data_IF_963042610108
#
_entry.id   IF_963042610108
#
_cell.length_a   1.000
_cell.length_b   1.000
_cell.length_c   1.000
_cell.angle_alpha   90.00
_cell.angle_beta   90.00
_cell.angle_gamma   90.00
#
_symmetry.space_group_name_H-M   'P 1'
#
loop_
_entity.id
_entity.type
_entity.pdbx_description
1 polymer ?
#
# COMPACT_ATOMS: atom_id res chain seq x y z
N UNK A 1 3.33 -20.48 11.96
CA UNK A 1 3.18 -19.35 13.11
C UNK A 1 3.06 -18.21 12.14
N UNK A 2 2.24 -17.82 12.38
CA UNK A 2 1.85 -16.53 11.47
C UNK A 2 2.13 -14.98 12.36
N UNK A 3 2.44 -13.92 11.49
CA UNK A 3 3.26 -12.94 11.69
C UNK A 3 1.60 -12.07 12.22
N UNK A 4 1.48 -11.55 12.82
CA UNK A 4 0.00 -9.85 13.41
C UNK A 4 1.46 -8.88 12.40
N UNK A 5 0.44 -8.97 11.70
CA UNK A 5 0.58 -7.39 10.37
C UNK A 5 0.07 -6.47 11.36
N UNK A 6 0.53 -5.72 11.83
CA UNK A 6 -0.42 -4.74 12.81
C UNK A 6 -0.17 -3.25 11.86
N UNK A 7 -1.31 -2.63 11.85
CA UNK A 7 -1.44 -1.17 11.79
C UNK A 7 -1.22 -0.62 12.73
N UNK A 8 -0.55 0.06 12.91
CA UNK A 8 -0.12 1.41 13.87
C UNK A 8 -1.23 1.21 15.19
N UNK A 9 -0.98 0.80 16.44
CA UNK A 9 -1.72 0.80 17.73
C UNK A 9 -2.95 1.69 17.11
N UNK A 10 -3.32 2.84 17.12
CA UNK A 10 -4.31 4.27 17.08
C UNK A 10 -5.12 3.55 15.37
N UNK A 11 -4.85 2.51 14.74
CA UNK A 11 -5.70 2.44 13.34
C UNK A 11 -5.98 0.68 13.53
N UNK A 12 -5.90 0.11 13.74
CA UNK A 12 -5.99 -1.34 14.30
C UNK A 12 -7.88 -1.21 13.34
N UNK A 13 -8.39 -0.56 13.71
CA UNK A 13 -9.97 -0.61 13.60
C UNK A 13 -10.36 0.81 12.37
N UNK A 14 -9.33 0.98 11.45
CA UNK A 14 -10.12 2.23 10.62
C UNK A 14 -10.77 1.12 9.46
N UNK A 15 -10.58 0.05 9.34
CA UNK A 15 -11.22 -0.69 8.35
C UNK A 15 -12.70 -0.93 9.14
N UNK A 16 -13.14 -0.67 10.00
CA UNK A 16 -14.28 -0.83 10.55
C UNK A 16 -14.83 0.44 10.84
N UNK A 17 -14.27 1.52 10.45
CA UNK A 17 -15.17 2.74 10.76
C UNK A 17 -15.56 3.64 9.14
N UNK A 18 -16.94 4.38 9.43
CA UNK A 18 -17.71 4.80 8.75
C UNK A 18 -16.73 5.46 7.92
N UNK A 19 -16.76 5.82 6.09
CA UNK A 19 -15.48 6.34 5.64
C UNK A 19 -15.31 8.23 6.03
N UNK A 20 -16.28 8.40 6.31
CA UNK A 20 -16.56 10.24 7.32
C UNK A 20 -15.68 10.12 8.01
N UNK A 21 -16.24 8.57 8.56
CA UNK A 21 -14.82 9.40 10.07
C UNK A 21 -13.62 9.22 9.56
N UNK A 22 -12.84 8.19 8.55
CA UNK A 22 -11.70 7.58 8.09
C UNK A 22 -11.06 8.81 8.18
N UNK A 23 -11.45 9.94 7.04
CA UNK A 23 -11.45 11.31 6.79
C UNK A 23 -11.27 12.17 7.38
N UNK A 24 -11.99 12.27 8.36
CA UNK A 24 -12.00 13.55 9.46
C UNK A 24 -10.27 12.88 10.42
N UNK A 25 -10.38 11.76 10.65
CA UNK A 25 -9.19 11.74 11.45
C UNK A 25 -7.74 11.72 10.66
N UNK A 26 -8.39 11.34 9.42
CA UNK A 26 -6.47 11.47 8.20
C UNK A 26 -6.48 13.33 8.15
N UNK A 27 -7.38 13.80 8.51
CA UNK A 27 -7.96 15.53 7.87
C UNK A 27 -7.81 15.95 6.57
N UNK A 28 -8.36 14.70 5.49
CA UNK A 28 -8.24 14.88 4.16
C UNK A 28 -9.63 14.63 3.86
N UNK A 29 -10.07 15.13 2.44
CA UNK A 29 -11.37 15.29 2.20
C UNK A 29 -11.30 14.98 0.19
N UNK A 30 -12.58 13.83 0.55
CA UNK A 30 -13.19 13.35 -0.94
C UNK A 30 -12.68 14.07 -2.56
N UNK A 31 -13.10 16.01 -1.81
CA UNK A 31 -13.26 16.57 -3.31
C UNK A 31 -11.47 17.11 -3.32
N UNK A 32 -10.72 17.30 -2.34
CA UNK A 32 -9.36 18.06 -2.50
C UNK A 32 -8.47 17.52 -2.30
N UNK A 33 -8.82 16.10 -1.84
CA UNK A 33 -7.44 16.00 -1.26
C UNK A 33 -6.92 16.43 0.38
N UNK A 34 -5.69 15.95 0.24
CA UNK A 34 -4.93 16.72 1.01
C UNK A 34 -3.70 18.26 0.32
N UNK A 35 -3.34 19.15 1.17
CA UNK A 35 -3.01 20.14 0.55
C UNK A 35 -1.62 19.68 0.39
N UNK A 36 -0.66 20.31 -0.43
CA UNK A 36 0.67 20.33 -0.46
C UNK A 36 1.82 20.46 0.85
N UNK A 37 1.67 21.31 1.57
CA UNK A 37 1.35 21.65 2.66
C UNK A 37 1.81 20.59 3.93
N UNK A 38 0.51 20.19 3.65
CA UNK A 38 -0.09 19.03 5.01
C UNK A 38 0.54 17.96 4.54
N UNK A 39 0.38 17.62 3.46
CA UNK A 39 1.21 16.35 2.78
C UNK A 39 3.34 16.69 3.25
N UNK A 40 3.69 17.92 3.61
CA UNK A 40 4.99 18.01 3.24
C UNK A 40 4.96 17.96 5.34
N UNK A 41 4.54 17.80 5.85
CA UNK A 41 4.29 18.08 7.30
C UNK A 41 4.01 16.95 7.60
N UNK A 42 3.66 16.09 7.11
CA UNK A 42 2.71 14.66 7.11
C UNK A 42 4.33 13.55 6.85
N UNK A 43 4.62 13.75 5.87
CA UNK A 43 5.93 13.18 5.81
C UNK A 43 7.11 13.13 6.72
N UNK A 44 7.36 14.79 7.22
CA UNK A 44 8.33 15.24 8.36
C UNK A 44 7.51 14.04 9.34
N UNK A 45 6.98 13.91 10.05
CA UNK A 45 6.26 12.85 10.86
C UNK A 45 5.80 11.92 10.77
N UNK A 46 6.05 11.27 9.51
CA UNK A 46 5.58 9.63 9.14
C UNK A 46 6.85 9.08 8.71
N UNK A 47 7.39 9.76 7.98
CA UNK A 47 8.68 9.36 7.16
C UNK A 47 7.93 9.12 5.42
N UNK A 48 9.05 8.66 4.64
CA UNK A 48 8.55 9.15 3.37
C UNK A 48 8.06 7.34 3.33
N UNK A 49 7.68 7.35 2.18
CA UNK A 49 6.81 5.99 1.25
C UNK A 49 7.68 4.95 0.61
N UNK A 50 8.97 4.97 1.47
CA UNK A 50 10.29 4.01 0.93
C UNK A 50 10.26 2.73 1.92
N UNK A 51 10.53 1.61 0.76
CA UNK A 51 10.88 0.57 1.13
C UNK A 51 12.44 0.03 1.16
N UNK A 52 13.07 -0.42 1.94
CA UNK A 52 14.90 -1.07 1.65
C UNK A 52 14.08 -1.97 1.05
N UNK A 53 15.14 -2.66 0.28
CA UNK A 53 15.28 -3.89 -0.58
C UNK A 53 15.68 -4.72 0.51
N UNK A 54 15.14 -5.87 0.26
CA UNK A 54 15.64 -7.02 1.47
C UNK A 54 16.87 -7.23 1.52
N UNK A 55 17.63 -7.37 0.30
CA UNK A 55 18.96 -7.50 0.89
C UNK A 55 20.19 -6.13 0.16
N UNK A 56 19.73 -5.44 1.82
CA UNK A 56 20.45 -4.08 1.51
C UNK A 56 22.16 -4.09 2.07
N UNK A 57 23.09 -4.41 0.48
CA UNK A 57 24.47 -4.72 0.86
C UNK A 57 25.12 -3.64 0.12
N UNK A 58 26.32 -3.02 1.01
CA UNK A 58 27.36 -1.74 0.17
C UNK A 58 26.88 -2.06 -0.82
N UNK A 59 27.13 -0.70 -2.19
CA UNK A 59 27.23 -1.19 -3.52
C UNK A 59 28.55 -1.90 -3.96
N UNK A 60 29.77 -1.44 -3.21
CA UNK A 60 31.14 -2.76 -3.38
C UNK A 60 31.18 -3.76 -3.39
N UNK A 61 29.82 -4.70 -2.10
CA UNK A 61 29.84 -5.97 -2.05
C UNK A 61 29.13 -6.49 -3.31
N UNK A 62 28.02 -5.75 -3.95
CA UNK A 62 26.92 -6.01 -5.12
C UNK A 62 27.56 -6.43 -6.09
N UNK A 63 29.26 -5.63 -6.35
CA UNK A 63 30.25 -5.42 -7.60
C UNK A 63 30.68 -6.63 -7.34
N UNK A 64 31.01 -7.03 -6.18
CA UNK A 64 32.16 -8.38 -5.95
C UNK A 64 31.38 -9.86 -6.14
N UNK A 65 29.67 -9.65 -5.62
CA UNK A 65 28.66 -10.84 -5.56
C UNK A 65 27.39 -10.44 -6.52
N UNK A 66 27.95 -10.35 -8.31
CA UNK A 66 27.02 -10.04 -9.16
C UNK A 66 25.85 -10.59 -9.12
N UNK A 67 25.79 -11.97 -8.07
CA UNK A 67 24.78 -12.89 -8.16
C UNK A 67 23.56 -11.97 -6.62
N UNK A 68 24.06 -11.38 -5.82
CA UNK A 68 23.32 -10.67 -5.27
C UNK A 68 22.00 -9.59 -5.53
N UNK A 69 22.20 -9.03 -6.98
CA UNK A 69 21.49 -8.27 -8.01
C UNK A 69 20.13 -9.43 -8.23
N UNK A 70 20.44 -10.43 -8.45
CA UNK A 70 19.44 -11.67 -9.04
C UNK A 70 19.47 -12.45 -8.03
N UNK A 71 18.97 -12.11 -6.54
CA UNK A 71 18.26 -13.07 -5.68
C UNK A 71 16.92 -13.06 -6.12
N UNK A 72 15.86 -13.72 -6.07
CA UNK A 72 14.57 -13.64 -6.50
C UNK A 72 13.57 -12.47 -5.77
N UNK A 73 14.12 -12.47 -4.60
CA UNK A 73 13.56 -11.52 -3.76
C UNK A 73 13.87 -9.97 -3.98
N UNK A 74 15.22 -9.29 -4.60
CA UNK A 74 15.00 -8.11 -4.83
C UNK A 74 14.70 -7.92 -6.34
N UNK A 75 14.63 -9.04 -7.26
CA UNK A 75 13.98 -9.05 -8.82
C UNK A 75 12.27 -8.76 -8.86
N UNK A 76 11.77 -9.33 -7.91
CA UNK A 76 10.72 -9.15 -7.34
C UNK A 76 9.73 -7.95 -6.72
N UNK A 77 11.20 -7.26 -5.56
CA UNK A 77 10.95 -6.24 -5.49
C UNK A 77 10.53 -5.00 -6.51
N UNK A 78 11.58 -5.20 -7.58
CA UNK A 78 11.33 -3.89 -8.04
C UNK A 78 10.39 -4.27 -9.42
N UNK A 79 9.43 -5.38 -9.55
CA UNK A 79 8.29 -5.49 -10.12
C UNK A 79 6.57 -5.31 -9.57
N UNK A 80 6.48 -5.03 -7.82
CA UNK A 80 5.74 -4.96 -7.31
C UNK A 80 5.25 -4.19 -6.53
N UNK A 81 6.30 -2.81 -6.05
CA UNK A 81 6.33 -1.76 -5.93
C UNK A 81 6.13 -0.77 -7.10
N UNK A 82 5.18 0.22 -7.12
CA UNK A 82 4.91 0.61 -7.86
C UNK A 82 5.73 2.31 -8.16
N UNK A 83 6.36 2.70 -9.13
CA UNK A 83 6.88 3.88 -9.49
C UNK A 83 6.33 5.17 -9.20
N UNK A 84 4.77 5.19 -9.78
CA UNK A 84 4.40 6.22 -9.40
C UNK A 84 2.62 5.97 -9.00
N UNK A 85 1.83 6.33 -8.74
CA UNK A 85 0.31 6.85 -8.05
C UNK A 85 -0.35 8.03 -8.41
N UNK A 86 -1.89 7.56 -8.92
CA UNK A 86 -2.51 9.02 -9.40
C UNK A 86 -3.25 9.50 -7.72
N UNK A 87 -2.80 10.64 -7.72
CA UNK A 87 -3.44 11.16 -6.38
C UNK A 87 -4.16 12.47 -7.05
N UNK A 88 -4.63 12.86 -5.37
CA UNK A 88 -5.73 14.04 -5.05
C UNK A 88 -5.16 15.19 -4.26
N UNK A 89 -4.34 16.09 -4.59
CA UNK A 89 -3.77 17.31 -3.41
C UNK A 89 -4.21 18.53 -4.22
N UNK A 90 -4.68 19.36 -3.70
CA UNK A 90 -5.42 20.84 -3.87
C UNK A 90 -6.78 21.01 -4.91
N UNK A 91 -7.09 19.43 -4.78
CA UNK A 91 -8.32 19.71 -5.80
C UNK A 91 -8.13 19.34 -7.17
N UNK A 92 -7.04 18.57 -7.42
CA UNK A 92 -6.65 18.42 -8.48
C UNK A 92 -5.60 16.72 -8.68
N UNK A 93 -6.46 16.33 -9.59
CA UNK A 93 -5.66 14.72 -10.17
C UNK A 93 -3.95 15.11 -10.53
N UNK A 94 -3.10 14.55 -9.89
CA UNK A 94 -1.66 14.59 -10.17
C UNK A 94 -1.12 13.24 -10.13
N UNK A 95 -0.05 13.33 -10.88
CA UNK A 95 1.11 11.62 -10.62
C UNK A 95 2.00 12.33 -10.01
N UNK A 96 2.05 11.31 -8.66
CA UNK A 96 3.34 11.52 -8.17
C UNK A 96 3.98 10.65 -7.86
N UNK A 97 5.38 10.67 -7.69
CA UNK A 97 5.99 9.26 -7.32
C UNK A 97 5.63 8.33 -5.61
N UNK A 98 5.73 7.44 -5.97
CA UNK A 98 5.06 6.23 -4.54
C UNK A 98 5.80 6.58 -3.93
N UNK A 99 7.26 6.91 -3.46
CA UNK A 99 7.76 7.78 -2.53
C UNK A 99 6.99 8.60 -1.68
N UNK A 100 7.03 9.70 -2.72
CA UNK A 100 6.20 11.06 -2.04
C UNK A 100 4.47 10.90 -1.10
N UNK A 101 4.18 9.33 -1.66
CA UNK A 101 2.70 9.34 -0.94
C UNK A 101 3.02 9.48 0.33
N UNK A 102 2.00 10.33 1.12
CA UNK A 102 1.63 9.67 2.62
C UNK A 102 0.31 9.62 3.11
N UNK A 103 0.43 9.03 4.59
CA UNK A 103 -0.97 9.11 5.15
C UNK A 103 -2.05 10.15 4.66
N UNK A 104 -3.32 10.24 4.63
CA UNK A 104 -3.84 10.50 4.39
C UNK A 104 -4.04 11.11 2.53
N UNK A 105 -3.27 10.93 1.73
CA UNK A 105 -3.36 10.88 0.42
C UNK A 105 -4.45 9.95 0.17
N UNK A 106 -5.01 10.67 -0.73
CA UNK A 106 -6.50 10.11 -2.18
C UNK A 106 -5.66 9.55 -3.07
N UNK A 107 -5.68 8.66 -3.18
CA UNK A 107 -5.41 7.48 -4.04
C UNK A 107 -6.42 7.06 -5.57
N UNK A 108 -6.27 7.46 -6.56
CA UNK A 108 -7.00 6.67 -7.34
C UNK A 108 -6.30 5.72 -8.23
N UNK A 109 -6.68 3.81 -8.23
CA UNK A 109 -6.20 3.12 -8.88
C UNK A 109 -7.14 2.26 -9.25
N UNK A 110 -6.73 1.93 -10.82
CA UNK A 110 -7.74 1.44 -12.09
C UNK A 110 -6.94 -0.45 -12.75
N UNK A 111 -7.60 -0.86 -13.21
CA UNK A 111 -7.50 -2.29 -13.73
C UNK A 111 -5.81 -2.14 -14.71
N UNK A 112 -5.22 -3.14 -13.96
CA UNK A 112 -3.98 -3.31 -14.32
C UNK A 112 -2.53 -2.64 -13.35
N UNK A 113 -3.16 -1.74 -12.66
CA UNK A 113 -2.42 -1.07 -11.18
C UNK A 113 -2.11 -1.42 -10.22
N UNK A 114 -0.96 -1.02 -9.94
CA UNK A 114 -0.23 -1.59 -8.36
C UNK A 114 -0.79 -0.54 -7.37
N UNK A 115 -0.95 -1.17 -6.44
CA UNK A 115 -1.46 -0.96 -4.97
C UNK A 115 -0.26 -0.01 -4.29
N UNK A 116 0.08 1.56 -4.17
CA UNK A 116 1.17 1.83 -4.14
C UNK A 116 1.99 1.85 -2.11
N UNK A 117 0.46 1.66 -1.98
CA UNK A 117 0.23 1.81 -0.15
C UNK A 117 -0.81 1.01 0.19
N UNK A 118 -0.38 1.07 1.73
CA UNK A 118 -1.59 0.02 2.37
C UNK A 118 -2.71 1.04 2.30
N UNK A 119 -3.67 1.09 2.05
CA UNK A 119 -5.24 2.37 2.21
C UNK A 119 -6.38 1.46 2.04
N UNK A 120 -7.77 2.52 2.71
CA UNK A 120 -9.10 2.11 2.58
C UNK A 120 -9.85 2.60 1.97
N UNK A 121 -10.48 1.61 1.28
CA UNK A 121 -11.17 1.75 0.04
C UNK A 121 -12.82 2.99 0.62
N UNK A 122 -12.83 4.34 -0.52
CA UNK A 122 -13.57 5.00 -0.10
C UNK A 122 -14.72 4.85 -1.29
N UNK A 123 -14.38 4.60 -2.05
CA UNK A 123 -15.09 4.63 -3.38
C UNK A 123 -14.90 3.24 -4.59
N UNK A 124 -15.67 2.54 -5.28
CA UNK A 124 -15.47 1.15 -6.12
C UNK A 124 -16.12 1.10 -6.69
N UNK A 125 -16.05 1.18 -8.32
CA UNK A 125 -17.03 0.57 -8.94
C UNK A 125 -17.58 -1.15 -8.75
N UNK A 126 -18.33 -0.96 -9.47
CA UNK A 126 -19.22 -2.67 -9.45
C UNK A 126 -17.92 -3.76 -9.76
N UNK A 127 -18.13 -4.87 -9.14
CA UNK A 127 -17.48 -6.13 -9.53
C UNK A 127 -15.87 -5.74 -9.63
N UNK A 128 -15.05 -4.37 -9.00
CA UNK A 128 -13.78 -4.11 -8.41
C UNK A 128 -13.21 -5.28 -7.96
N UNK A 129 -11.69 -6.46 -8.55
CA UNK A 129 -11.47 -7.22 -7.84
C UNK A 129 -9.51 -6.90 -7.92
N UNK A 130 -9.23 -6.89 -6.53
CA UNK A 130 -7.74 -7.00 -6.28
C UNK A 130 -7.14 -8.52 -5.82
N UNK A 131 -6.00 -8.96 -6.57
CA UNK A 131 -5.00 -10.31 -6.85
C UNK A 131 -4.22 -9.34 -5.59
N UNK A 132 -4.18 -10.60 -4.31
CA UNK A 132 -2.82 -10.03 -2.94
C UNK A 132 -2.02 -11.18 -3.60
N UNK A 133 -1.61 -11.92 -4.63
CA UNK A 133 -0.79 -13.10 -4.50
C UNK A 133 0.63 -12.87 -4.00
N UNK A 134 1.36 -11.45 -4.49
CA UNK A 134 2.63 -11.01 -3.66
C UNK A 134 2.99 -10.77 -2.27
N UNK A 135 1.48 -11.04 -1.66
CA UNK A 135 1.58 -10.34 -0.28
C UNK A 135 1.30 -11.88 0.58
N UNK A 136 0.52 -12.71 -0.19
CA UNK A 136 -0.20 -13.81 0.35
C UNK A 136 0.00 -14.82 0.19
N UNK A 137 0.58 -15.30 -1.38
CA UNK A 137 1.20 -16.43 -1.87
C UNK A 137 -0.38 -16.88 -2.20
N UNK A 138 -1.40 -16.34 -2.16
CA UNK A 138 -2.59 -17.58 -2.75
C UNK A 138 -2.92 -16.39 -4.29
N UNK A 139 -3.21 -17.47 -5.18
CA UNK A 139 -3.59 -17.28 -6.61
C UNK A 139 -5.36 -16.67 -6.51
N UNK A 140 -6.13 -16.14 -5.74
CA UNK A 140 -7.57 -16.07 -5.27
C UNK A 140 -7.33 -14.51 -5.41
N UNK A 141 -8.21 -13.53 -6.52
CA UNK A 141 -8.55 -12.03 -6.02
C UNK A 141 -9.46 -12.05 -5.12
N UNK A 142 -9.86 -10.90 -4.32
CA UNK A 142 -10.53 -10.82 -3.57
C UNK A 142 -11.36 -9.59 -4.09
N UNK A 143 -13.01 -9.89 -3.66
CA UNK A 143 -13.89 -8.91 -4.23
C UNK A 143 -13.68 -7.35 -2.99
N UNK A 144 -13.36 -6.35 -3.64
CA UNK A 144 -13.38 -4.88 -3.21
C UNK A 144 -14.57 -4.49 -3.37
N UNK A 145 -14.65 -3.92 -1.69
CA UNK A 145 -15.81 -2.99 -1.04
C UNK A 145 -15.22 -1.98 -0.15
N UNK A 146 -16.70 -1.57 0.04
CA UNK A 146 -16.35 0.28 0.61
C UNK A 146 -16.36 -0.39 2.24
N UNK A 147 -17.21 -1.20 2.59
CA UNK A 147 -17.47 -1.47 3.87
C UNK A 147 -16.98 -2.62 4.61
N UNK A 148 -16.66 -2.95 5.50
CA UNK A 148 -15.54 -4.27 5.93
C UNK A 148 -16.77 -5.09 5.57
N UNK A 149 -15.48 -6.12 5.28
CA UNK A 149 -15.78 -7.48 5.09
C UNK A 149 -15.83 -8.40 5.84
N UNK A 150 -14.93 -8.32 6.71
CA UNK A 150 -14.18 -9.08 7.68
C UNK A 150 -14.05 -8.39 8.77
N UNK A 151 -13.40 -8.90 10.36
CA UNK A 151 -13.23 -8.88 11.72
C UNK A 151 -11.72 -7.98 11.21
N UNK A 152 -10.83 -9.19 10.47
CA UNK A 152 -9.47 -9.30 10.29
C UNK A 152 -9.60 -8.05 9.40
N UNK A 153 -8.55 -6.96 9.35
CA UNK A 153 -8.35 -6.09 8.42
C UNK A 153 -7.89 -6.60 6.78
N UNK A 154 -7.05 -8.15 7.30
CA UNK A 154 -6.05 -8.68 6.00
C UNK A 154 -7.12 -9.26 4.80
N UNK A 155 -8.09 -9.61 5.68
CA UNK A 155 -9.18 -10.33 4.80
C UNK A 155 -10.06 -9.53 4.68
N UNK A 156 -10.29 -8.72 4.83
CA UNK A 156 -11.44 -7.14 4.53
C UNK A 156 -11.34 -6.58 3.22
N UNK A 157 -12.45 -6.91 2.33
CA UNK A 157 -12.29 -6.06 1.03
C UNK A 157 -12.19 -4.84 0.96
N UNK A 158 -12.47 -4.19 2.07
CA UNK A 158 -12.46 -2.51 2.21
C UNK A 158 -10.52 -2.09 2.42
N UNK A 159 -9.56 -2.66 2.35
CA UNK A 159 -8.05 -2.59 2.72
C UNK A 159 -7.82 -3.11 1.53
N UNK A 160 -6.55 -1.84 0.97
CA UNK A 160 -5.92 -2.57 -0.04
C UNK A 160 -4.08 -2.66 0.73
N UNK A 161 -3.04 -3.72 0.34
CA UNK A 161 -1.79 -3.35 0.73
C UNK A 161 -1.00 -3.62 -0.89
N UNK A 162 0.13 -2.67 -0.38
CA UNK A 162 0.82 -2.67 -1.11
C UNK A 162 1.64 -3.53 -1.73
N UNK A 163 2.20 -3.47 -3.04
CA UNK A 163 2.50 -5.20 -3.97
C UNK A 163 1.14 -6.02 -4.10
N UNK A 164 -0.23 -5.21 -3.78
CA UNK A 164 -1.51 -5.82 -4.77
C UNK A 164 -1.59 -5.31 -5.73
N UNK A 165 -2.50 -6.04 -6.70
CA UNK A 165 -2.85 -5.01 -8.32
C UNK A 165 -4.72 -5.21 -8.37
N UNK A 166 -5.20 -4.28 -9.21
CA UNK A 166 -6.27 -4.51 -9.29
C UNK A 166 -6.28 -5.38 -10.51
N UNK A 167 -7.36 -6.36 -10.10
CA UNK A 167 -7.95 -7.45 -11.44
C UNK A 167 -8.54 -7.28 -12.40
N UNK A 168 -9.86 -6.05 -11.99
CA UNK A 168 -10.81 -5.38 -12.49
C UNK A 168 -11.14 -4.22 -11.98
N UNK A 169 -11.78 -3.11 -12.91
CA UNK A 169 -12.74 -1.98 -11.86
C UNK A 169 -11.73 -1.21 -11.79
N UNK A 170 -11.97 -0.01 -10.83
CA UNK A 170 -11.59 1.18 -10.38
C UNK A 170 -11.88 1.55 -9.30
N UNK A 171 -10.82 1.97 -8.17
CA UNK A 171 -11.49 2.35 -7.07
C UNK A 171 -10.81 3.66 -6.76
N UNK A 172 -11.09 4.11 -5.17
CA UNK A 172 -10.25 5.44 -4.70
C UNK A 172 -10.77 5.32 -2.95
N UNK A 173 -9.15 5.58 -2.71
CA UNK A 173 -8.69 5.24 -1.61
C UNK A 173 -7.91 6.19 -0.60
N UNK A 174 -8.42 6.12 0.21
CA UNK A 174 -6.90 6.69 1.23
C UNK A 174 -6.09 5.98 2.08
N UNK A 175 -4.41 6.76 1.86
CA UNK A 175 -3.13 5.78 2.51
C UNK A 175 -3.66 5.95 3.44
N UNK A 176 -3.56 4.73 4.49
CA UNK A 176 -3.06 4.78 5.78
C UNK A 176 -1.94 4.32 6.56
N UNK A 177 -1.66 3.88 5.35
CA UNK A 177 -0.13 3.25 6.03
C UNK A 177 1.18 3.26 4.57
N UNK A 178 2.28 4.27 5.11
CA UNK A 178 3.46 4.27 4.23
C UNK A 178 4.69 3.31 4.56
N UNK A 179 5.48 3.31 3.62
CA UNK A 179 7.08 2.82 3.87
C UNK A 179 7.23 1.40 4.96
N UNK A 180 7.77 1.59 6.43
CA UNK A 180 7.87 1.01 7.29
C UNK A 180 6.73 0.16 7.97
N UNK A 181 5.60 0.83 7.43
CA UNK A 181 4.57 0.76 8.33
C UNK A 181 3.57 -0.29 7.78
N UNK A 182 3.66 -0.52 6.04
CA UNK A 182 2.97 -1.20 5.58
C UNK A 182 2.68 -2.64 5.79
N UNK A 183 1.54 -3.82 5.19
CA UNK A 183 2.27 -4.98 5.37
C UNK A 183 3.14 -5.60 4.39
N UNK A 184 3.37 -5.23 3.77
CA UNK A 184 4.58 -6.08 2.81
C UNK A 184 6.20 -5.43 3.66
N UNK A 185 6.42 -4.32 4.20
CA UNK A 185 7.18 -4.12 4.70
C UNK A 185 7.25 -5.31 6.49
N UNK A 186 6.88 -5.30 6.93
CA UNK A 186 6.38 -6.38 8.22
C UNK A 186 6.77 -7.42 7.74
N UNK A 187 6.14 -8.12 6.70
CA UNK A 187 6.39 -9.24 6.08
C UNK A 187 8.52 -9.91 5.49
N UNK A 188 8.36 -8.18 4.81
CA UNK A 188 10.19 -8.87 4.77
C UNK A 188 10.92 -8.49 5.80
N UNK A 189 10.69 -7.43 6.66
CA UNK A 189 11.28 -7.67 8.20
C UNK A 189 11.35 -9.23 9.14
N UNK A 190 9.97 -9.86 8.68
CA UNK A 190 10.03 -10.76 9.58
C UNK A 190 10.68 -12.04 8.57
N UNK A 191 11.38 -11.86 7.34
CA UNK A 191 11.66 -13.18 6.17
C UNK A 191 10.61 -13.93 5.79
N UNK A 192 9.74 -13.21 5.19
CA UNK A 192 8.55 -14.27 4.96
C UNK A 192 7.96 -13.67 3.76
N UNK A 193 8.62 -12.36 3.17
CA UNK A 193 8.70 -12.31 2.11
C UNK A 193 9.90 -12.63 1.44
N UNK A 194 9.87 -12.92 -0.05
CA UNK A 194 8.79 -13.45 -0.92
C UNK A 194 7.28 -14.60 -0.11
N UNK A 195 6.16 -14.39 -0.75
CA UNK A 195 5.80 -15.80 -0.09
C UNK A 195 6.26 -17.62 -0.66
N UNK A 196 6.33 -18.41 -0.10
CA UNK A 196 6.80 -19.56 -0.52
C UNK A 196 6.38 -20.30 -1.80
N UNK A 197 5.32 -19.75 -2.59
CA UNK A 197 4.05 -20.61 -3.32
C UNK A 197 4.50 -19.77 -4.63
N UNK A 198 4.87 -18.63 -4.68
CA UNK A 198 5.61 -17.59 -5.95
C UNK A 198 6.18 -18.24 -6.81
#
# INVERSE_FOLDING_TARGET
MDVPLMLPEDETNIHKEPVQTVLEKLNTSLDKGLTNQDANSLRDRYGENLLKKPVDCPSWLCCLLPCLGNVASNQLFGEVVPDDALVLRNGRWITLDASSLVRGDIVKVQNGESIAADMRVLECSPGTQVSQLYLTGKDAPKDVAVEATAEDFLESGNMLFLSSHVVQGECTSVVVAVGDQTALHQLIRAGKWPPANL
#
